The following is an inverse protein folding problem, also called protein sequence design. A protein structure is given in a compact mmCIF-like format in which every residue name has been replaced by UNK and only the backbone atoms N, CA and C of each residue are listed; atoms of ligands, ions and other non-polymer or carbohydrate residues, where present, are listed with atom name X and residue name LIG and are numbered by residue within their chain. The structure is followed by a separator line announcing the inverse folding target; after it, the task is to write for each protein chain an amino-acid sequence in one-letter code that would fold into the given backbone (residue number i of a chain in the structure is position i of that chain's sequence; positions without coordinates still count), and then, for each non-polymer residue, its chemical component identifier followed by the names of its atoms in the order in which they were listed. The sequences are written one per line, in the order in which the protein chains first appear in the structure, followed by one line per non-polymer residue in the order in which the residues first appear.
data_IF_552788718493
#
_entry.id   IF_552788718493
#
_cell.length_a   1.000
_cell.length_b   1.000
_cell.length_c   1.000
_cell.angle_alpha   90.00
_cell.angle_beta   90.00
_cell.angle_gamma   90.00
#
_symmetry.space_group_name_H-M   'P 1'
#
loop_
_entity.id
_entity.type
_entity.pdbx_description
1 polymer ?
#
# COMPACT_ATOMS: atom_id res chain seq x y z
N UNK A 1 -28.86 -4.95 -13.26
CA UNK A 1 -28.60 -3.79 -12.46
C UNK A 1 -27.71 -3.25 -13.83
N UNK A 2 -27.96 -1.56 -13.92
CA UNK A 2 -26.91 -0.76 -14.39
C UNK A 2 -25.23 -0.60 -14.03
N UNK A 3 -24.72 -0.50 -14.93
CA UNK A 3 -23.33 -0.62 -14.56
C UNK A 3 -23.20 0.72 -13.38
N UNK A 4 -22.39 0.64 -12.55
CA UNK A 4 -22.32 1.73 -11.13
C UNK A 4 -21.40 2.78 -11.49
N UNK A 5 -22.58 4.01 -11.72
CA UNK A 5 -21.03 5.54 -11.85
C UNK A 5 -19.57 5.51 -11.56
N UNK A 6 -19.29 6.29 -12.02
CA UNK A 6 -17.76 5.98 -11.08
C UNK A 6 -16.96 4.39 -11.09
N UNK A 7 -16.83 3.85 -12.10
CA UNK A 7 -16.33 2.69 -12.79
C UNK A 7 -15.17 3.02 -13.56
N UNK A 8 -13.60 3.28 -13.27
CA UNK A 8 -12.64 3.73 -14.23
C UNK A 8 -11.68 3.92 -12.92
N UNK A 9 -10.43 4.52 -13.79
CA UNK A 9 -8.82 4.87 -13.19
C UNK A 9 -8.94 6.49 -12.97
N UNK A 10 -10.24 7.22 -12.86
CA UNK A 10 -10.26 8.63 -12.14
C UNK A 10 -10.18 8.44 -11.25
N UNK A 11 -9.79 9.27 -10.18
CA UNK A 11 -9.70 9.79 -8.72
C UNK A 11 -9.87 8.39 -8.16
N UNK A 12 -8.39 7.94 -8.29
CA UNK A 12 -7.60 6.71 -7.77
C UNK A 12 -6.39 6.78 -7.09
N UNK A 13 -6.84 7.86 -6.19
CA UNK A 13 -5.52 8.25 -5.15
C UNK A 13 -6.20 7.86 -3.81
N UNK A 14 -6.69 7.25 -2.81
CA UNK A 14 -7.10 7.52 -1.64
C UNK A 14 -6.95 5.68 -1.10
N UNK A 15 -8.25 5.50 -1.89
CA UNK A 15 -8.30 3.86 -2.02
C UNK A 15 -7.73 3.57 -3.08
N UNK A 16 -6.36 3.63 -3.22
CA UNK A 16 -5.27 3.03 -4.32
C UNK A 16 -4.15 1.60 -3.88
N UNK A 17 -4.60 0.62 -4.88
CA UNK A 17 -3.70 -0.59 -4.58
C UNK A 17 -3.43 -1.31 -5.67
N UNK A 18 -2.41 -1.78 -6.35
CA UNK A 18 -2.02 -2.24 -7.41
C UNK A 18 -0.86 -3.79 -6.65
N UNK A 19 -0.83 -4.99 -7.54
CA UNK A 19 -0.01 -6.02 -7.56
C UNK A 19 0.58 -6.07 -8.87
N UNK A 20 1.93 -6.67 -9.17
CA UNK A 20 1.99 -7.07 -10.46
C UNK A 20 1.74 -8.60 -10.29
N UNK A 21 1.59 -9.09 -11.69
CA UNK A 21 0.92 -10.64 -11.92
C UNK A 21 2.11 -11.16 -13.32
N UNK A 22 2.67 -12.32 -12.79
CA UNK A 22 3.83 -12.71 -14.01
C UNK A 22 3.56 -13.20 -15.08
N UNK A 23 2.23 -14.08 -14.91
CA UNK A 23 1.56 -14.43 -16.00
C UNK A 23 0.32 -13.95 -16.59
N UNK A 24 0.57 -12.71 -16.54
CA UNK A 24 -0.63 -11.45 -16.88
C UNK A 24 -0.23 -11.08 -18.74
N UNK A 25 -1.00 -10.69 -19.16
CA UNK A 25 -0.51 -10.60 -20.47
C UNK A 25 0.14 -11.69 -21.53
N UNK A 26 -0.03 -12.97 -21.50
CA UNK A 26 0.86 -13.91 -22.12
C UNK A 26 1.44 -13.60 -23.55
N UNK A 27 0.22 -13.18 -24.26
CA UNK A 27 0.32 -12.38 -25.93
C UNK A 27 1.59 -11.36 -26.27
N UNK A 28 1.46 -10.60 -24.86
CA UNK A 28 2.44 -9.71 -25.26
C UNK A 28 3.69 -9.14 -25.64
N UNK A 29 4.19 -8.10 -26.27
CA UNK A 29 5.74 -8.04 -26.96
C UNK A 29 6.52 -8.50 -25.85
N UNK A 30 7.39 -9.48 -26.35
CA UNK A 30 9.19 -9.52 -25.57
C UNK A 30 10.23 -8.16 -25.94
N UNK A 31 9.30 -7.13 -24.89
CA UNK A 31 9.98 -5.88 -24.91
C UNK A 31 10.83 -5.58 -23.77
N UNK A 32 10.47 -6.63 -22.69
CA UNK A 32 10.97 -6.07 -21.26
C UNK A 32 10.07 -6.01 -20.10
N UNK A 33 9.17 -5.38 -20.76
CA UNK A 33 8.32 -5.33 -19.59
C UNK A 33 6.56 -6.27 -19.53
N UNK A 34 6.86 -7.96 -19.15
CA UNK A 34 5.89 -9.09 -19.27
C UNK A 34 5.35 -8.61 -18.23
N UNK A 35 3.96 -9.63 -18.07
CA UNK A 35 3.09 -9.39 -17.11
C UNK A 35 2.22 -8.08 -17.38
N UNK A 36 1.36 -7.99 -16.19
CA UNK A 36 0.34 -7.08 -15.89
C UNK A 36 0.07 -6.65 -14.61
N UNK A 37 -0.46 -5.70 -14.39
CA UNK A 37 -0.91 -5.00 -12.96
C UNK A 37 -2.27 -5.30 -12.75
N UNK A 38 -2.30 -6.17 -11.95
CA UNK A 38 -3.96 -5.73 -10.90
C UNK A 38 -3.87 -4.28 -10.11
N UNK A 39 -5.05 -3.65 -10.20
CA UNK A 39 -5.49 -2.46 -9.36
C UNK A 39 -6.33 -1.88 -9.28
N UNK A 40 -6.57 -1.30 -8.27
CA UNK A 40 -7.91 -0.94 -7.77
C UNK A 40 -8.28 0.71 -8.42
N UNK A 41 -9.03 0.69 -8.91
CA UNK A 41 -9.93 1.96 -9.55
C UNK A 41 -10.24 3.14 -8.68
N UNK A 42 -11.21 3.99 -9.35
CA UNK A 42 -11.81 5.04 -8.49
C UNK A 42 -12.33 4.41 -6.94
N UNK A 43 -11.75 5.49 -6.20
CA UNK A 43 -11.82 5.65 -4.89
C UNK A 43 -13.57 5.39 -4.14
N UNK A 44 -14.21 6.17 -5.02
CA UNK A 44 -15.48 5.66 -4.48
C UNK A 44 -16.11 3.80 -5.25
N UNK A 45 -15.87 3.54 -5.90
CA UNK A 45 -16.28 2.16 -6.16
C UNK A 45 -15.35 1.08 -5.73
N UNK A 46 -14.15 1.14 -5.80
CA UNK A 46 -13.17 0.45 -5.45
C UNK A 46 -13.22 -0.75 -6.70
N UNK A 47 -13.51 -0.90 -8.00
CA UNK A 47 -13.52 -2.27 -8.40
C UNK A 47 -11.76 -1.97 -8.83
N UNK A 48 -11.79 -3.71 -9.13
CA UNK A 48 -10.49 -3.78 -9.71
C UNK A 48 -10.05 -4.02 -11.21
N UNK A 49 -9.37 -3.90 -11.77
CA UNK A 49 -8.86 -3.88 -13.48
C UNK A 49 -7.34 -4.74 -13.46
N UNK A 50 -7.29 -5.29 -14.41
CA UNK A 50 -6.13 -5.97 -14.95
C UNK A 50 -5.45 -5.09 -16.15
N UNK A 51 -4.89 -4.87 -16.26
CA UNK A 51 -3.76 -3.71 -17.34
C UNK A 51 -2.33 -4.19 -17.67
N UNK A 52 -2.28 -4.30 -18.82
CA UNK A 52 -0.99 -4.56 -19.61
C UNK A 52 0.14 -3.46 -19.03
N UNK A 53 1.54 -3.84 -19.43
CA UNK A 53 2.29 -2.48 -19.13
C UNK A 53 2.93 -2.57 -20.62
N UNK A 54 2.90 -1.12 -21.13
CA UNK A 54 3.79 -0.91 -22.16
C UNK A 54 4.92 -0.12 -21.77
N UNK A 55 5.95 -0.77 -22.85
CA UNK A 55 7.22 0.33 -22.61
C UNK A 55 7.21 1.64 -21.61
N UNK A 56 7.73 1.46 -20.65
CA UNK A 56 7.76 2.58 -20.05
C UNK A 56 8.99 4.09 -20.85
N UNK A 57 8.35 5.21 -21.16
CA UNK A 57 8.85 6.28 -21.56
C UNK A 57 9.74 7.30 -20.57
N UNK A 58 10.75 7.48 -20.47
CA UNK A 58 11.15 8.91 -19.95
C UNK A 58 11.14 10.13 -20.60
N UNK A 59 10.31 10.67 -20.29
CA UNK A 59 9.51 11.94 -20.96
C UNK A 59 10.71 13.28 -20.27
N UNK A 60 11.83 13.68 -20.68
CA UNK A 60 13.11 14.49 -20.08
C UNK A 60 11.99 15.94 -19.98
N UNK A 61 10.99 16.28 -20.50
CA UNK A 61 10.07 17.49 -20.54
C UNK A 61 8.98 17.30 -19.24
N UNK A 62 8.82 15.80 -18.78
CA UNK A 62 7.50 15.67 -18.39
C UNK A 62 5.96 15.96 -19.27
N UNK A 63 6.22 15.48 -20.39
CA UNK A 63 5.09 15.92 -21.27
C UNK A 63 4.27 14.58 -21.18
N UNK A 64 2.74 14.60 -20.84
CA UNK A 64 2.31 13.40 -21.13
C UNK A 64 1.70 13.04 -22.13
N UNK A 65 1.90 13.95 -23.81
CA UNK A 65 2.04 13.32 -24.66
C UNK A 65 2.57 12.55 -25.24
N UNK A 66 3.95 12.09 -24.25
CA UNK A 66 5.10 11.51 -25.29
C UNK A 66 5.20 10.11 -24.36
N UNK A 67 4.09 9.78 -23.38
CA UNK A 67 3.68 8.21 -22.45
C UNK A 67 3.13 7.61 -22.91
N UNK A 68 3.49 6.09 -22.97
CA UNK A 68 2.60 5.13 -23.32
C UNK A 68 1.42 4.88 -22.24
N UNK A 69 0.06 4.67 -23.15
CA UNK A 69 -0.74 4.34 -22.29
C UNK A 69 -0.84 2.59 -22.45
N UNK A 70 -1.79 2.29 -20.87
CA UNK A 70 -1.72 0.49 -20.41
C UNK A 70 -3.00 0.23 -20.95
N UNK A 71 -3.20 -0.88 -21.75
CA UNK A 71 -4.44 -1.45 -22.35
C UNK A 71 -5.04 -2.07 -21.15
N UNK A 72 -6.36 -2.16 -21.17
CA UNK A 72 -7.25 -3.23 -20.14
C UNK A 72 -7.11 -4.34 -20.69
N UNK A 73 -6.68 -5.21 -19.72
CA UNK A 73 -6.97 -7.38 -20.10
C UNK A 73 -8.10 -7.50 -19.40
N UNK A 74 -8.14 -7.23 -18.39
CA UNK A 74 -10.05 -7.67 -17.84
C UNK A 74 -10.19 -6.14 -17.09
N UNK A 75 -11.74 -6.02 -17.86
CA UNK A 75 -12.72 -5.26 -16.85
C UNK A 75 -12.88 -4.91 -15.93
N UNK A 76 -13.25 -3.90 -14.71
CA UNK A 76 -13.42 -3.36 -13.42
C UNK A 76 -14.04 -4.44 -13.25
N UNK A 77 -13.93 -4.89 -11.94
CA UNK A 77 -15.07 -6.24 -11.36
C UNK A 77 -14.85 -5.66 -9.64
N UNK A 78 -16.20 -6.06 -9.22
CA UNK A 78 -16.40 -5.80 -7.41
C UNK A 78 -15.47 -7.14 -7.09
N UNK A 79 -14.74 -7.13 -6.35
CA UNK A 79 -13.59 -8.45 -6.31
C UNK A 79 -13.96 -8.64 -4.63
N UNK A 80 -14.76 -7.97 -3.94
CA UNK A 80 -15.15 -8.44 -3.03
C UNK A 80 -16.85 -8.69 -2.38
N UNK A 81 -17.64 -8.66 -3.24
CA UNK A 81 -19.03 -8.80 -3.50
C UNK A 81 -19.48 -8.44 -2.08
N UNK A 82 -20.39 -9.32 -1.18
CA UNK A 82 -20.94 -8.99 -0.01
C UNK A 82 -19.87 -8.93 1.49
N UNK A 83 -18.29 -9.30 1.11
CA UNK A 83 -18.01 -9.80 2.50
C UNK A 83 -17.69 -8.70 3.28
N UNK A 84 -17.25 -7.32 2.91
CA UNK A 84 -17.42 -6.07 3.56
C UNK A 84 -19.08 -5.16 3.49
N UNK A 85 -19.00 -4.59 5.10
CA UNK A 85 -19.85 -3.40 4.52
C UNK A 85 -19.25 -1.86 3.73
N UNK A 86 -20.25 -0.73 3.88
CA UNK A 86 -20.12 0.55 3.69
C UNK A 86 -18.79 0.82 4.26
N UNK A 87 -17.97 1.79 3.57
CA UNK A 87 -16.62 1.95 4.23
C UNK A 87 -16.50 3.46 3.99
N UNK A 88 -16.47 4.54 5.12
CA UNK A 88 -16.01 5.54 4.16
C UNK A 88 -14.17 5.67 4.24
N UNK A 89 -13.99 6.36 3.11
CA UNK A 89 -12.52 6.84 2.99
C UNK A 89 -11.55 5.22 3.04
N UNK A 90 -11.87 4.35 2.61
CA UNK A 90 -11.43 2.63 2.89
C UNK A 90 -10.12 3.13 2.40
N UNK A 91 -9.05 2.01 3.15
CA UNK A 91 -7.54 1.80 3.10
C UNK A 91 -7.40 0.93 2.78
N UNK A 92 -6.93 0.17 1.68
CA UNK A 92 -7.17 -0.87 0.71
C UNK A 92 -5.23 -1.29 0.58
N UNK A 93 -5.43 -2.43 0.26
CA UNK A 93 -4.24 -3.31 -0.20
C UNK A 93 -4.55 -4.74 -0.78
N UNK A 94 -3.74 -4.78 -2.04
CA UNK A 94 -4.00 -6.07 -3.34
C UNK A 94 -2.59 -6.42 -3.10
N UNK A 95 -2.19 -7.87 -3.51
CA UNK A 95 -0.88 -8.82 -3.57
C UNK A 95 -1.58 -9.47 -3.98
N UNK A 96 -0.96 -10.53 -5.28
CA UNK A 96 -0.70 -11.69 -5.80
C UNK A 96 -0.13 -12.38 -5.32
N UNK A 97 -0.32 -13.53 -5.24
CA UNK A 97 1.15 -14.67 -5.06
C UNK A 97 0.40 -16.00 -6.23
N UNK A 98 1.49 -16.41 -6.42
CA UNK A 98 1.37 -18.27 -7.17
C UNK A 98 0.20 -18.91 -6.00
N UNK A 99 0.31 -20.14 -6.17
CA UNK A 99 -0.71 -21.35 -5.16
C UNK A 99 0.01 -21.50 -4.07
N UNK A 100 -0.94 -20.97 -3.17
CA UNK A 100 0.16 -21.66 -2.05
C UNK A 100 -0.82 -22.62 -0.84
N UNK A 101 -0.35 -23.51 0.08
CA UNK A 101 -0.50 -24.40 0.47
C UNK A 101 -1.80 -25.67 -0.38
N UNK A 102 -2.80 -25.68 0.11
CA UNK A 102 -3.90 -26.63 -1.56
C UNK A 102 -3.98 -25.99 -1.71
N UNK A 103 -3.82 -24.60 -2.03
CA UNK A 103 -4.47 -23.88 -3.41
C UNK A 103 -3.95 -24.71 -4.85
N UNK A 104 -4.79 -24.52 -5.72
CA UNK A 104 -4.62 -24.88 -7.33
C UNK A 104 -4.57 -24.12 -7.76
N UNK A 105 -4.53 -22.51 -7.93
CA UNK A 105 -4.77 -21.49 -8.57
C UNK A 105 -3.85 -20.41 -7.90
N UNK A 106 -3.63 -19.31 -8.38
CA UNK A 106 -2.88 -18.49 -7.94
C UNK A 106 -4.00 -17.21 -7.51
N UNK A 107 -3.87 -16.27 -6.11
CA UNK A 107 -4.94 -15.74 -5.75
C UNK A 107 -4.18 -14.22 -5.99
N UNK A 108 -5.60 -13.36 -6.01
CA UNK A 108 -5.48 -11.89 -5.27
C UNK A 108 -5.96 -11.66 -3.91
N UNK A 109 -4.76 -11.64 -3.12
CA UNK A 109 -5.44 -11.14 -1.66
C UNK A 109 -5.37 -9.99 -1.53
N UNK A 110 -6.17 -10.00 -0.41
CA UNK A 110 -6.32 -7.94 -0.27
C UNK A 110 -6.92 -7.63 1.33
N UNK A 111 -6.84 -6.62 1.38
CA UNK A 111 -7.94 -5.70 2.76
C UNK A 111 -8.26 -4.33 2.33
N UNK A 112 -9.60 -4.28 2.99
CA UNK A 112 -9.89 -3.26 3.33
C UNK A 112 -10.79 -2.91 4.58
N UNK A 113 -10.43 -1.86 5.04
CA UNK A 113 -10.72 -1.12 6.42
C UNK A 113 -11.38 0.07 5.98
N UNK A 114 -12.30 0.71 7.08
CA UNK A 114 -12.69 2.02 6.95
C UNK A 114 -11.32 3.62 7.57
N UNK A 115 -11.43 4.38 6.97
CA UNK A 115 -10.05 5.54 7.50
C UNK A 115 -10.44 5.14 8.87
N UNK A 116 -11.83 5.67 9.55
CA UNK A 116 -11.55 6.07 10.70
C UNK A 116 -12.61 5.00 11.49
N UNK A 117 -12.08 4.10 12.62
CA UNK A 117 -12.85 2.74 13.04
C UNK A 117 -11.55 2.70 14.57
N UNK A 118 -11.56 3.53 15.08
CA UNK A 118 -10.70 3.50 16.18
C UNK A 118 -10.78 2.17 17.13
N UNK A 119 -9.97 1.35 17.29
CA UNK A 119 -9.93 0.18 18.33
C UNK A 119 -10.67 -0.93 17.65
N UNK A 120 -11.38 -0.81 15.85
CA UNK A 120 -11.67 -2.01 15.62
C UNK A 120 -10.92 -3.24 15.41
N UNK A 121 -11.06 -4.41 15.20
CA UNK A 121 -10.43 -5.53 14.75
C UNK A 121 -11.14 -6.47 14.01
N UNK A 122 -12.64 -5.64 13.35
CA UNK A 122 -13.45 -6.12 12.39
C UNK A 122 -12.18 -7.01 10.97
N UNK A 123 -13.52 -7.60 10.74
CA UNK A 123 -12.46 -8.84 9.91
C UNK A 123 -11.90 -7.80 8.46
N UNK A 124 -11.06 -7.89 7.89
CA UNK A 124 -10.58 -6.94 7.25
C UNK A 124 -9.75 -7.61 5.89
N UNK A 125 -9.57 -8.90 5.69
CA UNK A 125 -8.67 -9.53 4.83
C UNK A 125 -9.47 -10.71 3.95
N UNK A 126 -9.33 -10.67 2.56
CA UNK A 126 -9.89 -11.81 1.91
C UNK A 126 -8.86 -12.44 0.98
N UNK A 127 -9.69 -12.97 0.05
CA UNK A 127 -8.52 -13.49 -1.12
C UNK A 127 -9.61 -13.16 -2.33
N UNK A 128 -9.59 -13.40 -3.70
CA UNK A 128 -10.13 -14.29 -4.94
C UNK A 128 -9.38 -14.83 -6.13
N UNK A 129 -9.71 -15.31 -6.91
CA UNK A 129 -9.40 -15.66 -8.30
C UNK A 129 -8.49 -14.42 -8.82
N UNK A 130 -7.39 -14.78 -9.81
CA UNK A 130 -7.20 -14.10 -10.73
C UNK A 130 -7.86 -13.54 -12.08
N UNK A 131 -9.18 -14.38 -12.58
CA UNK A 131 -9.93 -14.30 -13.25
C UNK A 131 -11.07 -13.28 -12.79
N UNK A 132 -10.82 -12.05 -12.94
CA UNK A 132 -12.26 -11.10 -12.34
C UNK A 132 -13.52 -11.53 -13.11
N UNK A 133 -13.59 -12.15 -14.44
CA UNK A 133 -15.23 -12.77 -14.50
C UNK A 133 -15.26 -13.84 -13.56
N UNK A 134 -14.94 -14.72 -13.15
CA UNK A 134 -15.01 -15.63 -12.01
C UNK A 134 -14.20 -15.74 -10.81
N UNK A 135 -14.15 -14.65 -10.02
CA UNK A 135 -13.34 -14.00 -8.85
C UNK A 135 -13.57 -15.02 -7.67
N UNK A 136 -14.87 -15.39 -7.11
CA UNK A 136 -14.90 -16.57 -6.11
C UNK A 136 -14.58 -16.03 -4.73
N UNK A 137 -14.67 -14.85 -4.27
CA UNK A 137 -14.01 -14.76 -3.26
C UNK A 137 -14.25 -14.68 -1.79
N UNK A 138 -13.64 -14.99 -0.85
CA UNK A 138 -12.96 -15.84 0.32
C UNK A 138 -12.82 -15.18 1.24
N UNK A 139 -13.63 -15.02 2.68
CA UNK A 139 -13.17 -13.87 3.59
C UNK A 139 -14.13 -13.94 4.18
N UNK A 140 -14.55 -12.49 5.08
CA UNK A 140 -13.32 -11.71 5.25
C UNK A 140 -12.54 -12.50 7.00
N UNK A 141 -11.36 -12.20 7.34
CA UNK A 141 -10.95 -12.56 8.06
C UNK A 141 -10.09 -11.44 8.54
N UNK A 142 -9.63 -11.49 10.30
CA UNK A 142 -9.00 -11.29 10.90
C UNK A 142 -7.17 -11.25 11.02
N UNK A 143 -6.36 -10.17 11.33
CA UNK A 143 -5.15 -10.33 11.51
C UNK A 143 -4.55 -9.90 12.73
N UNK A 144 -4.65 -11.29 13.65
CA UNK A 144 -4.03 -11.15 14.99
C UNK A 144 -6.13 -10.44 15.69
N UNK A 145 -5.24 -10.16 16.78
CA UNK A 145 -5.97 -9.18 17.44
C UNK A 145 -5.89 -7.80 17.16
N UNK A 146 -5.37 -6.95 16.23
CA UNK A 146 -5.26 -5.75 16.15
C UNK A 146 -5.64 -4.98 15.35
N UNK A 147 -5.45 -3.96 15.72
CA UNK A 147 -5.95 -3.08 14.89
C UNK A 147 -6.19 -3.07 13.62
N UNK A 148 -7.42 -2.52 13.19
CA UNK A 148 -7.25 -2.03 11.47
C UNK A 148 -6.14 -1.14 10.95
N UNK A 149 -6.33 0.39 11.91
CA UNK A 149 -5.30 0.46 11.68
C UNK A 149 -3.76 0.53 11.77
N UNK A 150 -3.62 -0.81 11.98
CA UNK A 150 -2.07 -1.12 11.61
C UNK A 150 -2.00 -2.22 10.58
N UNK A 151 -3.37 -2.49 10.07
CA UNK A 151 -3.50 -3.90 9.24
C UNK A 151 -3.62 -3.67 7.83
N UNK A 152 -4.14 -2.75 7.60
CA UNK A 152 -5.17 -2.66 6.15
C UNK A 152 -4.65 -1.41 5.53
N UNK A 153 -3.97 -1.32 4.61
CA UNK A 153 -3.47 -0.32 3.89
C UNK A 153 -2.39 -0.75 2.12
N UNK A 154 -1.80 -1.77 2.84
CA UNK A 154 -1.23 -2.23 1.82
C UNK A 154 -0.82 -3.95 2.09
N UNK A 155 -0.52 -4.41 0.98
CA UNK A 155 -0.23 -5.83 1.51
C UNK A 155 1.26 -6.08 0.48
N UNK A 156 2.06 -7.17 0.84
CA UNK A 156 3.40 -7.33 -0.52
C UNK A 156 3.60 -8.72 -0.12
N UNK A 157 4.20 -9.42 -0.92
CA UNK A 157 5.35 -10.47 -0.20
C UNK A 157 6.38 -10.24 0.03
N UNK A 158 6.38 -11.49 0.57
CA UNK A 158 7.97 -11.67 1.69
C UNK A 158 8.71 -12.62 0.76
N UNK A 159 10.13 -12.70 0.11
CA UNK A 159 10.90 -13.76 -0.55
C UNK A 159 11.36 -14.63 0.40
N UNK A 160 10.54 -15.47 -0.47
CA UNK A 160 10.17 -17.00 0.16
C UNK A 160 11.51 -17.57 1.06
N UNK A 161 12.53 -17.27 0.86
CA UNK A 161 14.08 -17.72 1.55
C UNK A 161 13.91 -16.85 2.48
N UNK A 162 13.52 -15.76 3.06
CA UNK A 162 13.43 -14.95 3.78
C UNK A 162 12.65 -15.21 4.70
N UNK A 163 11.66 -15.47 4.47
CA UNK A 163 10.13 -16.06 5.10
C UNK A 163 10.07 -17.66 5.61
N UNK A 164 10.64 -18.35 5.40
CA UNK A 164 11.33 -19.81 5.29
C UNK A 164 11.98 -20.17 6.59
N UNK A 165 12.99 -18.94 6.96
CA UNK A 165 14.03 -18.99 7.66
C UNK A 165 13.11 -18.03 9.04
N UNK A 166 12.66 -16.91 8.64
CA UNK A 166 12.17 -16.34 9.93
C UNK A 166 11.00 -16.21 10.31
N UNK A 167 10.13 -16.82 9.94
CA UNK A 167 8.24 -16.33 9.78
C UNK A 167 7.54 -17.82 9.00
N UNK A 168 8.15 -18.67 9.02
CA UNK A 168 7.71 -20.17 8.29
C UNK A 168 6.07 -20.13 7.74
N UNK A 169 6.26 -20.32 6.73
CA UNK A 169 4.34 -20.09 6.13
C UNK A 169 3.98 -19.12 5.67
N UNK A 170 4.37 -18.00 5.95
CA UNK A 170 3.89 -16.55 6.29
C UNK A 170 4.60 -15.96 5.10
N UNK A 171 3.87 -15.65 3.89
CA UNK A 171 4.91 -14.96 2.87
C UNK A 171 4.12 -13.71 2.35
N UNK A 172 3.15 -13.33 3.13
CA UNK A 172 2.59 -12.08 2.88
C UNK A 172 2.80 -11.22 4.08
N UNK A 173 3.29 -10.00 3.64
CA UNK A 173 3.01 -8.51 5.34
C UNK A 173 1.97 -7.99 4.65
N UNK A 174 1.37 -7.54 5.98
CA UNK A 174 0.37 -6.40 5.89
C UNK A 174 0.39 -5.29 6.88
N UNK A 175 -0.40 -3.82 6.33
CA UNK A 175 0.29 -3.51 7.44
C UNK A 175 -0.48 -1.69 7.10
N UNK A 176 -0.21 -0.44 7.88
CA UNK A 176 -0.91 0.57 7.12
C UNK A 176 0.22 1.70 8.12
N UNK A 177 -0.19 3.05 7.98
CA UNK A 177 0.43 4.24 8.06
C UNK A 177 -0.66 5.11 8.44
N UNK A 178 -1.24 5.07 10.04
CA UNK A 178 -1.97 6.47 10.14
C UNK A 178 -1.42 7.52 10.83
N UNK A 179 -2.21 8.68 9.80
CA UNK A 179 -1.52 10.07 10.42
C UNK A 179 -2.06 10.23 11.85
N UNK A 180 -1.47 11.11 12.62
CA UNK A 180 -1.76 11.77 13.93
C UNK A 180 -1.40 10.56 15.22
N UNK A 181 -0.63 9.84 14.81
CA UNK A 181 0.11 8.64 15.39
C UNK A 181 -1.00 8.09 16.14
N UNK A 182 -2.36 7.45 15.55
CA UNK A 182 -3.84 6.28 16.10
C UNK A 182 -3.25 4.89 15.78
N UNK A 183 -2.28 4.44 14.84
CA UNK A 183 -1.72 3.54 14.78
C UNK A 183 -0.36 3.20 14.95
N UNK A 184 0.07 4.04 14.88
CA UNK A 184 1.72 3.99 15.53
C UNK A 184 2.16 4.74 14.72
N UNK A 185 3.77 5.59 15.65
CA UNK A 185 4.05 6.84 15.22
C UNK A 185 5.00 6.31 14.19
N UNK A 186 4.94 5.90 13.24
CA UNK A 186 5.14 5.17 12.11
C UNK A 186 4.99 4.07 11.32
N UNK A 187 5.56 3.49 10.00
CA UNK A 187 4.52 2.65 9.33
C UNK A 187 4.60 0.89 10.45
N UNK A 188 3.49 -0.06 10.22
CA UNK A 188 3.73 -0.97 10.56
C UNK A 188 3.53 -2.12 9.51
N UNK A 189 4.14 -3.82 10.08
CA UNK A 189 3.99 -4.55 8.98
C UNK A 189 4.04 -5.91 10.00
N UNK A 190 2.95 -6.93 9.73
CA UNK A 190 2.58 -7.67 10.16
C UNK A 190 2.77 -9.00 9.16
N UNK A 191 3.56 -9.95 9.46
CA UNK A 191 3.91 -11.24 8.17
C UNK A 191 2.48 -12.20 8.17
N UNK A 192 1.75 -12.64 7.88
CA UNK A 192 0.86 -14.15 7.74
C UNK A 192 0.88 -14.56 6.36
N UNK A 193 0.11 -15.46 6.16
CA UNK A 193 -0.38 -16.23 5.38
C UNK A 193 -1.76 -17.34 5.52
N UNK A 194 -2.41 -16.91 5.48
CA UNK A 194 -3.52 -17.23 5.67
C UNK A 194 -4.69 -18.74 5.03
N UNK A 195 -3.30 -19.27 4.13
CA UNK A 195 -3.86 -20.74 3.92
C UNK A 195 -3.15 -21.54 4.82
N UNK A 196 -2.68 -21.19 6.06
CA UNK A 196 -2.45 -22.09 7.49
C UNK A 196 -3.72 -21.99 8.31
N UNK A 197 -4.32 -21.51 7.64
CA UNK A 197 -6.02 -21.74 8.89
C UNK A 197 -7.02 -22.33 7.87
N UNK A 198 -6.79 -22.55 6.54
CA UNK A 198 -7.67 -23.13 5.86
C UNK A 198 -7.66 -23.00 4.50
N UNK A 199 -8.04 -23.45 3.48
CA UNK A 199 -8.28 -23.29 1.93
C UNK A 199 -9.67 -23.43 1.48
N UNK A 200 -10.58 -22.74 1.47
CA UNK A 200 -9.95 -20.83 2.45
C UNK A 200 -10.40 -20.92 4.17
N UNK A 201 -9.72 -20.06 4.79
CA UNK A 201 -10.14 -20.29 6.05
C UNK A 201 -11.77 -19.90 6.29
N UNK A 202 -12.18 -20.23 7.47
CA UNK A 202 -13.30 -20.40 7.37
C UNK A 202 -13.99 -18.52 7.74
N UNK A 203 -14.99 -18.11 6.84
CA UNK A 203 -15.69 -16.88 7.15
C UNK A 203 -15.30 -15.98 8.81
N UNK A 204 -14.80 -14.87 9.53
CA UNK A 204 -14.88 -14.01 10.06
C UNK A 204 -13.41 -15.22 10.90
N UNK A 205 -12.99 -15.93 10.65
CA UNK A 205 -11.58 -16.42 11.25
C UNK A 205 -11.03 -15.04 11.55
N UNK A 206 -9.68 -15.68 12.82
CA UNK A 206 -8.58 -14.51 13.17
C UNK A 206 -7.27 -15.67 12.38
N UNK A 207 -6.84 -14.56 11.92
CA UNK A 207 -5.34 -15.49 11.10
C UNK A 207 -4.14 -15.29 12.24
N UNK A 208 -3.42 -16.32 12.12
CA UNK A 208 -1.79 -15.68 12.82
C UNK A 208 -1.45 -14.74 12.20
N UNK A 209 -0.45 -13.83 12.90
CA UNK A 209 0.36 -12.92 12.69
C UNK A 209 1.48 -12.86 13.30
N UNK A 210 2.50 -12.61 12.79
CA UNK A 210 4.01 -12.40 13.45
C UNK A 210 4.16 -10.57 12.97
N UNK A 211 4.01 -9.69 14.51
CA UNK A 211 4.58 -8.33 13.76
C UNK A 211 6.23 -8.60 13.32
N UNK A 212 6.62 -7.37 12.40
CA UNK A 212 8.12 -7.47 12.03
C UNK A 212 8.41 -5.76 12.45
N UNK A 213 7.17 -4.96 12.37
CA UNK A 213 7.37 -3.42 12.63
C UNK A 213 5.84 -2.86 12.79
N UNK A 214 6.38 -2.50 14.32
CA UNK A 214 5.17 -1.75 14.86
C UNK A 214 5.73 -0.88 16.25
N UNK A 215 5.52 0.53 15.75
CA UNK A 215 5.64 1.73 16.36
C UNK A 215 4.86 1.99 17.77
N UNK A 216 5.07 2.74 18.55
CA UNK A 216 4.26 2.93 19.56
C UNK A 216 3.25 4.08 19.25
N UNK A 217 1.60 4.31 19.70
CA UNK A 217 0.98 4.89 19.54
C UNK A 217 0.93 6.69 19.76
N UNK A 218 0.48 7.63 19.92
CA UNK A 218 0.15 8.82 20.41
C UNK A 218 -0.98 9.25 21.55
N UNK A 219 -1.45 7.24 21.93
CA UNK A 219 -2.11 7.52 23.79
C UNK A 219 -1.09 6.99 24.72
N UNK A 220 0.26 6.89 24.13
CA UNK A 220 0.74 6.48 25.30
C UNK A 220 1.90 7.51 25.26
N UNK A 221 2.37 7.67 26.61
CA UNK A 221 3.45 8.79 26.86
C UNK A 221 4.74 8.38 26.58
N UNK A 222 5.52 8.64 25.67
CA UNK A 222 6.80 8.47 25.24
C UNK A 222 6.93 7.22 24.54
N UNK A 223 6.05 7.28 24.17
CA UNK A 223 5.59 5.65 23.04
C UNK A 223 7.20 6.03 22.09
N UNK A 224 7.56 4.86 21.63
CA UNK A 224 8.94 4.85 20.57
C UNK A 224 7.87 5.23 19.02
N UNK A 225 8.89 5.79 18.23
CA UNK A 225 8.03 6.41 17.15
C UNK A 225 9.27 6.12 15.66
N UNK A 226 9.28 6.03 14.85
CA UNK A 226 10.37 5.80 14.01
C UNK A 226 11.03 7.32 13.76
N UNK A 227 12.25 7.50 13.28
CA UNK A 227 13.33 8.56 13.08
C UNK A 227 12.72 9.52 12.28
N UNK A 228 12.47 11.19 12.58
CA UNK A 228 11.70 12.19 11.86
C UNK A 228 10.42 11.71 11.42
N UNK A 229 9.75 11.10 12.55
CA UNK A 229 8.12 10.68 12.39
C UNK A 229 7.22 12.34 12.53
N UNK A 230 6.74 12.44 11.45
CA UNK A 230 5.18 13.75 11.74
C UNK A 230 4.55 12.83 11.41
N UNK A 231 3.29 14.11 12.15
CA UNK A 231 1.65 12.97 12.27
C UNK A 231 1.28 13.25 11.20
N UNK A 232 1.69 14.23 10.06
CA UNK A 232 1.44 14.68 8.78
C UNK A 232 2.25 13.51 7.73
N UNK A 233 2.81 12.20 8.09
CA UNK A 233 4.00 11.42 6.90
C UNK A 233 2.28 10.66 5.92
N UNK A 234 2.27 10.10 4.73
CA UNK A 234 1.82 8.89 4.83
C UNK A 234 2.67 8.10 4.07
N UNK A 235 2.33 6.70 4.01
CA UNK A 235 2.96 5.92 3.51
C UNK A 235 2.09 4.61 2.97
N UNK A 236 1.76 4.97 1.60
CA UNK A 236 0.79 4.52 0.89
C UNK A 236 0.53 2.87 -0.24
N UNK A 237 2.50 2.74 -0.25
CA UNK A 237 2.77 1.06 -0.73
C UNK A 237 3.80 0.92 -0.12
N UNK A 238 3.78 -0.54 -0.41
CA UNK A 238 5.41 -1.45 0.57
C UNK A 238 5.49 -2.60 -0.76
N UNK A 239 7.04 -2.68 -0.27
CA UNK A 239 7.53 -3.62 -1.51
C UNK A 239 8.96 -4.41 -0.59
N UNK A 240 8.68 -5.58 -0.81
CA UNK A 240 10.11 -6.35 -0.77
C UNK A 240 11.27 -6.70 -1.52
N UNK A 241 12.21 -5.90 -2.25
CA UNK A 241 12.65 -5.65 -2.87
C UNK A 241 14.22 -6.73 -2.51
N UNK A 242 14.36 -7.48 -3.81
CA UNK A 242 15.66 -8.11 -3.73
C UNK A 242 16.26 -8.31 -5.08
N UNK A 243 17.73 -7.79 -5.37
CA UNK A 243 18.30 -7.67 -6.38
C UNK A 243 19.44 -8.08 -6.15
N UNK A 244 20.28 -9.02 -6.42
CA UNK A 244 21.71 -10.25 -6.48
C UNK A 244 21.16 -10.88 -5.70
N UNK A 245 22.76 -10.07 -4.55
CA UNK A 245 22.33 -10.74 -3.00
C UNK A 245 21.99 -9.82 -1.53
N UNK A 246 21.51 -8.48 -3.06
CA UNK A 246 20.89 -7.74 -1.92
C UNK A 246 19.64 -7.48 -1.36
N UNK A 247 18.79 -7.11 -0.31
CA UNK A 247 17.42 -7.09 0.29
C UNK A 247 16.91 -5.86 0.68
N UNK A 248 15.94 -5.24 0.55
CA UNK A 248 15.09 -4.27 1.43
C UNK A 248 14.30 -4.46 1.36
N UNK A 249 13.44 -3.88 2.63
CA UNK A 249 11.95 -3.48 2.59
C UNK A 249 11.76 -2.16 2.49
N UNK A 250 10.83 -1.63 1.36
CA UNK A 250 10.39 -0.35 1.28
C UNK A 250 9.07 0.08 1.77
N UNK A 251 9.17 1.59 1.86
CA UNK A 251 7.36 1.71 2.09
C UNK A 251 7.52 2.93 1.18
N UNK A 252 6.49 3.46 0.38
CA UNK A 252 6.58 4.38 -0.26
C UNK A 252 5.15 5.67 0.08
N UNK A 253 5.77 6.31 -0.64
CA UNK A 253 4.86 7.59 0.24
C UNK A 253 4.98 9.43 0.19
N UNK A 254 4.24 10.09 1.01
CA UNK A 254 4.34 11.42 0.67
C UNK A 254 5.01 11.87 2.28
N UNK A 255 5.94 12.61 2.53
CA UNK A 255 6.85 12.50 3.51
C UNK A 255 6.55 14.19 4.05
N UNK A 256 6.17 14.42 5.42
CA UNK A 256 6.09 15.68 5.97
C UNK A 256 7.58 16.01 6.13
N UNK A 257 8.03 17.86 5.82
CA UNK A 257 8.99 18.07 6.18
C UNK A 257 8.72 19.42 7.16
N UNK A 258 9.70 19.93 8.44
CA UNK A 258 9.75 20.87 8.94
C UNK A 258 9.02 20.80 9.95
N UNK A 259 8.42 22.04 10.38
CA UNK A 259 7.45 22.45 11.02
C UNK A 259 5.83 20.99 11.32
N UNK A 260 5.35 20.56 12.01
CA UNK A 260 4.25 19.62 11.66
C UNK A 260 2.59 20.08 12.53
N UNK A 261 1.68 20.17 12.17
CA UNK A 261 0.71 21.13 12.66
C UNK A 261 -0.75 20.18 12.49
N UNK A 262 -1.79 20.19 13.66
CA UNK A 262 -3.09 19.72 13.16
C UNK A 262 -4.03 21.49 12.78
N UNK A 263 -4.29 21.07 11.70
CA UNK A 263 -5.02 22.50 11.07
C UNK A 263 -5.04 22.50 9.73
N UNK A 264 -4.26 24.23 9.46
CA UNK A 264 -5.31 24.23 8.11
C UNK A 264 -4.15 24.31 6.78
N UNK A 265 -4.04 24.43 5.59
CA UNK A 265 -2.82 24.15 4.78
C UNK A 265 -1.95 25.69 4.62
N UNK A 266 -2.39 26.03 5.27
CA UNK A 266 -1.77 27.82 5.16
C UNK A 266 -1.21 28.24 6.55
N UNK A 267 -1.14 27.13 7.35
CA UNK A 267 -0.07 27.45 8.96
C UNK A 267 -0.93 27.38 9.93
N UNK A 268 -2.31 27.79 9.81
CA UNK A 268 -3.14 28.19 11.15
C UNK A 268 -3.29 26.61 11.93
N UNK A 269 -2.94 26.97 13.06
CA UNK A 269 -3.12 26.12 13.88
C UNK A 269 -4.35 25.58 14.41
N UNK A 270 -4.90 24.33 14.20
CA UNK A 270 -6.16 24.51 14.99
C UNK A 270 -6.04 24.11 16.65
N UNK A 271 -6.72 24.85 17.77
CA UNK A 271 -6.25 24.58 19.26
C UNK A 271 -7.31 23.36 19.43
N UNK A 272 -7.21 22.80 20.71
CA UNK A 272 -7.80 21.87 21.22
C UNK A 272 -8.92 22.33 22.29
N UNK A 273 -8.49 23.78 22.60
CA UNK A 273 -9.81 24.29 22.72
C UNK A 273 -10.21 25.69 22.59
N UNK A 274 -11.32 26.09 22.94
CA UNK A 274 -11.99 27.44 22.08
C UNK A 274 -10.80 28.83 22.65
N UNK A 275 -10.99 29.61 22.09
CA UNK A 275 -11.70 30.31 20.26
C UNK A 275 -10.78 29.36 19.29
N UNK A 276 -11.93 29.15 18.67
CA UNK A 276 -10.78 28.58 17.00
C UNK A 276 -11.35 29.31 16.11
N UNK A 277 -10.59 28.96 15.63
CA UNK A 277 -10.31 29.66 13.98
C UNK A 277 -11.22 29.57 12.97
N UNK A 278 -11.57 30.48 12.35
CA UNK A 278 -12.21 30.13 10.98
C UNK A 278 -12.48 28.93 10.56
N UNK A 279 -13.29 28.53 9.63
CA UNK A 279 -13.24 27.04 9.14
C UNK A 279 -12.31 27.31 8.04
N UNK A 280 -11.09 26.00 7.84
CA UNK A 280 -10.44 25.79 6.23
C UNK A 280 -11.51 25.07 5.38
N UNK A 281 -10.73 25.11 3.94
CA UNK A 281 -11.77 23.96 3.07
C UNK A 281 -11.10 22.69 3.69
N UNK A 282 -9.77 22.45 3.81
CA UNK A 282 -8.75 21.14 4.45
C UNK A 282 -8.43 21.13 5.74
N UNK A 283 -9.01 20.55 6.59
CA UNK A 283 -7.91 20.61 7.99
C UNK A 283 -7.81 19.04 8.43
N UNK A 284 -6.05 19.33 8.76
CA UNK A 284 -5.64 18.16 9.01
C UNK A 284 -4.46 18.21 9.48
N UNK A 285 -3.47 16.93 9.47
CA UNK A 285 -2.33 16.64 9.54
C UNK A 285 -1.66 17.52 8.63
N UNK A 286 -0.55 18.95 9.15
CA UNK A 286 -0.06 19.05 7.87
C UNK A 286 1.24 19.16 8.40
N UNK A 287 2.40 19.69 7.33
CA UNK A 287 3.87 20.17 7.27
C UNK A 287 4.05 21.60 6.41
N UNK A 288 5.28 21.96 6.70
CA UNK A 288 6.14 22.86 6.26
C UNK A 288 5.71 22.76 4.97
N UNK A 289 6.31 21.44 4.35
CA UNK A 289 6.40 20.81 2.97
C UNK A 289 5.99 19.46 3.09
N UNK A 290 6.15 19.00 1.84
CA UNK A 290 5.66 17.22 1.46
C UNK A 290 6.83 17.29 0.81
N UNK A 291 7.15 16.21 0.58
CA UNK A 291 7.87 15.50 -0.73
C UNK A 291 7.97 13.83 -0.81
N UNK A 292 7.30 13.65 -2.01
CA UNK A 292 7.26 12.20 -2.47
C UNK A 292 8.98 11.15 -2.12
N UNK A 293 8.78 9.96 -1.30
CA UNK A 293 9.70 9.46 -0.40
C UNK A 293 9.58 7.91 -0.43
N UNK A 294 10.80 7.31 -0.52
CA UNK A 294 10.86 5.70 -0.63
C UNK A 294 11.73 5.65 0.70
N UNK A 295 11.04 5.22 1.91
CA UNK A 295 12.24 4.76 2.92
C UNK A 295 12.36 3.01 2.60
N UNK A 296 13.95 3.13 3.65
CA UNK A 296 14.28 1.50 2.98
C UNK A 296 14.86 1.44 4.61
N UNK A 297 14.34 -0.09 4.93
CA UNK A 297 14.56 -0.70 6.32
C UNK A 297 15.01 -2.49 5.56
N UNK A 298 15.63 -2.52 6.68
CA UNK A 298 17.09 -3.80 6.54
C UNK A 298 16.41 -4.95 7.22
N UNK A 299 16.11 -6.11 6.08
CA UNK A 299 15.81 -7.59 6.64
C UNK A 299 16.37 -8.09 7.42
N UNK A 300 17.35 -7.87 7.51
CA UNK A 300 17.85 -8.23 9.03
C UNK A 300 17.19 -7.96 10.18
N UNK A 301 17.00 -6.61 10.72
CA UNK A 301 16.44 -5.92 11.71
C UNK A 301 14.99 -6.70 12.27
N UNK A 302 14.10 -6.67 10.64
CA UNK A 302 12.88 -7.52 10.57
C UNK A 302 13.04 -8.77 11.43
N UNK A 303 14.20 -9.50 10.93
CA UNK A 303 13.93 -10.76 10.99
C UNK A 303 14.42 -11.55 12.80
N UNK A 304 15.46 -10.23 13.26
CA UNK A 304 15.62 -9.92 14.72
C UNK A 304 14.35 -9.87 15.46
N UNK A 305 13.57 -8.51 15.27
CA UNK A 305 11.86 -8.94 15.83
C UNK A 305 11.37 -10.47 15.39
N UNK A 306 11.28 -11.02 14.05
CA UNK A 306 10.87 -11.99 13.94
C UNK A 306 11.63 -13.25 15.47
N UNK A 307 12.49 -13.54 15.00
CA UNK A 307 12.79 -14.08 16.11
C UNK A 307 13.17 -13.54 17.82
N UNK A 308 12.68 -12.26 18.00
CA UNK A 308 12.23 -12.24 19.35
C UNK A 308 13.84 -11.13 20.24
N UNK A 309 14.90 -11.10 18.96
CA UNK A 309 16.15 -10.66 19.89
C UNK A 309 16.04 -8.87 19.17
N UNK A 310 15.25 -8.02 18.61
CA UNK A 310 14.49 -6.91 18.53
C UNK A 310 13.41 -6.30 19.07
N UNK A 311 13.35 -5.91 19.66
CA UNK A 311 11.79 -5.30 19.68
C UNK A 311 10.66 -4.57 18.80
N UNK A 312 9.72 -4.58 18.34
CA UNK A 312 8.90 -4.35 16.83
C UNK A 312 9.43 -3.15 16.43
N UNK A 313 9.24 -2.06 17.13
CA UNK A 313 9.50 -0.59 17.61
C UNK A 313 10.83 0.06 17.19
N UNK A 314 11.67 -0.80 17.06
CA UNK A 314 13.42 -0.72 17.06
C UNK A 314 13.88 -0.33 15.72
N UNK A 315 13.30 -1.31 14.36
CA UNK A 315 13.81 -1.00 13.23
C UNK A 315 13.77 0.61 13.00
N UNK A 316 14.50 0.64 12.45
CA UNK A 316 14.35 2.20 11.80
C UNK A 316 14.62 2.43 9.83
N UNK A 317 14.27 3.00 9.17
CA UNK A 317 14.75 3.26 7.86
C UNK A 317 16.33 3.47 8.30
N UNK A 318 16.95 2.54 7.53
CA UNK A 318 18.54 3.01 7.34
C UNK A 318 18.79 3.87 6.02
N UNK A 319 18.22 4.47 4.94
CA UNK A 319 18.60 5.01 3.99
C UNK A 319 16.91 5.89 3.68
N UNK A 320 16.31 6.82 2.98
CA UNK A 320 15.98 7.20 1.79
C UNK A 320 16.19 8.00 0.95
N UNK A 321 14.93 7.88 -0.01
CA UNK A 321 15.11 8.71 -1.56
C UNK A 321 14.13 9.22 -1.89
N UNK A 322 14.57 10.73 -1.94
CA UNK A 322 13.56 11.35 -2.78
C UNK A 322 12.91 11.54 -4.15
N UNK A 323 11.82 11.42 -4.52
CA UNK A 323 11.70 11.18 -5.95
C UNK A 323 10.57 12.39 -6.86
N UNK A 324 10.68 13.11 -5.85
CA UNK A 324 9.48 14.07 -6.60
C UNK A 324 10.35 14.92 -7.90
N UNK A 325 11.52 14.80 -8.39
CA UNK A 325 12.39 15.18 -9.77
C UNK A 325 11.52 14.52 -10.42
N UNK A 326 11.25 13.65 -10.15
CA UNK A 326 10.50 12.33 -11.12
C UNK A 326 9.01 12.48 -11.74
N UNK A 327 8.46 12.97 -10.73
CA UNK A 327 7.00 12.94 -10.76
C UNK A 327 6.45 13.99 -11.33
N UNK A 328 5.32 14.07 -12.14
CA UNK A 328 5.01 15.05 -13.22
C UNK A 328 3.48 15.98 -12.90
N UNK A 329 2.69 15.28 -11.28
CA UNK A 329 1.94 16.26 -10.76
C UNK A 329 2.23 17.20 -9.47
N UNK A 330 3.50 17.58 -9.22
CA UNK A 330 3.63 17.99 -7.99
C UNK A 330 4.34 19.26 -8.85
N UNK A 331 3.43 20.68 -7.91
CA UNK A 331 3.89 21.69 -8.25
C UNK A 331 3.83 22.80 -7.12
N UNK A 332 3.95 22.09 -6.13
CA UNK A 332 3.24 23.05 -4.95
C UNK A 332 4.37 22.21 -3.51
N UNK A 333 5.47 23.26 -3.07
CA UNK A 333 6.05 22.38 -1.67
C UNK A 333 4.81 22.00 -0.66
N UNK A 334 3.55 22.68 -0.20
CA UNK A 334 2.61 22.00 0.50
C UNK A 334 1.56 21.00 -0.29
N UNK A 335 2.01 20.23 -1.35
CA UNK A 335 1.04 19.47 -2.03
C UNK A 335 1.35 18.13 -1.07
N UNK A 336 0.09 17.75 -0.64
CA UNK A 336 0.03 15.80 -0.67
C UNK A 336 -0.19 15.12 -1.98
N UNK A 337 -0.20 13.65 -1.55
CA UNK A 337 -0.52 12.69 -2.47
C UNK A 337 0.42 12.60 -3.45
N UNK A 338 1.89 12.78 -3.23
CA UNK A 338 2.88 12.57 -4.28
C UNK A 338 2.60 11.47 -4.94
N UNK A 339 3.00 10.45 -4.38
CA UNK A 339 2.89 8.69 -4.76
C UNK A 339 1.59 7.93 -3.62
N UNK A 340 1.38 6.58 -4.63
CA UNK A 340 0.47 5.77 -4.06
C UNK A 340 1.14 4.66 -4.33
N UNK A 341 0.34 3.46 -4.54
CA UNK A 341 0.28 2.56 -4.39
C UNK A 341 1.75 1.52 -5.06
N UNK A 342 2.54 0.18 -4.65
CA UNK A 342 3.69 0.02 -5.76
C UNK A 342 3.80 -2.02 -5.48
N UNK A 343 4.18 -1.66 -6.22
CA UNK A 343 4.07 -3.32 -7.11
C UNK A 343 5.92 -3.82 -7.40
N UNK A 344 6.08 -5.14 -6.95
CA UNK A 344 7.44 -5.32 -7.80
C UNK A 344 8.13 -6.45 -8.65
N UNK A 345 8.14 -6.69 -9.70
CA UNK A 345 8.50 -7.73 -10.73
C UNK A 345 9.74 -8.13 -9.84
N UNK A 346 9.59 -9.10 -9.08
CA UNK A 346 10.94 -9.68 -8.26
C UNK A 346 12.20 -10.24 -9.18
N UNK A 347 11.64 -11.40 -10.27
CA UNK A 347 11.89 -11.72 -11.64
C UNK A 347 12.93 -10.93 -12.19
N UNK A 348 12.36 -9.41 -12.62
CA UNK A 348 13.12 -8.07 -13.63
C UNK A 348 13.95 -7.56 -12.77
N UNK A 349 13.35 -7.41 -11.39
CA UNK A 349 13.96 -6.13 -10.24
C UNK A 349 13.18 -4.76 -10.91
N UNK A 350 11.83 -5.27 -11.46
CA UNK A 350 11.53 -3.77 -11.98
C UNK A 350 10.21 -2.93 -10.46
N UNK A 351 10.48 -1.96 -9.94
CA UNK A 351 9.14 -1.79 -9.24
C UNK A 351 8.54 -0.72 -9.79
N UNK A 352 7.43 -0.71 -9.75
CA UNK A 352 6.30 -0.04 -10.10
C UNK A 352 5.60 1.01 -8.89
N UNK A 353 5.26 2.41 -9.68
CA UNK A 353 4.90 2.95 -8.48
C UNK A 353 4.10 3.63 -8.92
N UNK A 354 2.63 4.05 -8.53
CA UNK A 354 1.37 5.09 -8.68
C UNK A 354 1.91 6.61 -8.40
N UNK A 355 2.05 7.30 -9.63
CA UNK A 355 1.81 8.54 -8.97
C UNK A 355 0.30 9.09 -9.11
N UNK A 356 -0.57 9.44 -8.26
CA UNK A 356 -1.97 9.82 -8.44
C UNK A 356 -2.20 11.34 -9.13
N UNK A 357 -3.19 10.83 -10.06
CA UNK A 357 -4.32 12.66 -10.18
C UNK A 357 -2.88 13.39 -11.37
N UNK A 358 -1.69 12.82 -12.56
CA UNK A 358 -0.67 13.21 -12.92
C UNK A 358 -1.47 13.43 -14.83
N UNK A 359 -2.38 12.57 -14.94
CA UNK A 359 -3.08 12.71 -15.93
C UNK A 359 -4.76 13.05 -16.08
N UNK A 360 -4.57 14.32 -16.15
CA UNK A 360 -6.15 15.21 -15.47
C UNK A 360 -6.73 13.96 -14.15
N UNK A 361 -7.53 13.01 -14.16
CA UNK A 361 -7.87 12.44 -13.02
C UNK A 361 -7.10 10.98 -12.53
N UNK A 362 -6.32 10.81 -13.69
CA UNK A 362 -5.96 9.43 -13.72
C UNK A 362 -4.49 9.26 -13.10
N UNK A 363 -4.01 8.44 -12.34
CA UNK A 363 -2.81 8.35 -12.35
C UNK A 363 -1.89 7.54 -13.23
N UNK A 364 -0.66 7.99 -12.80
CA UNK A 364 0.77 7.99 -13.89
C UNK A 364 1.36 6.44 -13.19
N UNK A 365 1.90 5.55 -13.67
CA UNK A 365 2.50 4.32 -13.17
C UNK A 365 4.36 4.44 -13.43
N UNK A 366 5.42 4.84 -12.38
CA UNK A 366 6.07 5.05 -12.60
C UNK A 366 6.94 3.55 -12.68
N UNK A 367 8.42 3.36 -13.53
CA UNK A 367 9.01 2.10 -13.41
C UNK A 367 10.41 2.17 -13.34
N UNK A 368 10.94 2.08 -12.27
CA UNK A 368 12.26 2.20 -11.51
C UNK A 368 12.95 0.36 -11.52
N UNK A 369 13.82 0.22 -12.67
CA UNK A 369 15.25 -0.70 -12.13
C UNK A 369 15.55 -0.74 -11.14
N UNK A 370 15.94 -1.79 -10.15
CA UNK A 370 16.53 -2.14 -9.25
C UNK A 370 17.41 -2.86 -9.53
N UNK A 371 19.01 -2.51 -9.04
CA UNK A 371 20.48 -2.88 -9.08
C UNK A 371 21.10 -3.15 -8.02
N UNK A 372 21.43 -4.55 -8.03
CA UNK A 372 22.17 -4.99 -7.20
C UNK A 372 23.81 -4.91 -6.65
#
# INVERSE_FOLDING_TARGET
PGTPDNVGWEWSNWASAMTYYPDGDPDGPDDGYPGSIFGVGHDQTQYVSEVGIPVPINSLGKNLDDLNTAETLQEFQDIRGDLFGDMEMPRVGLEYLPPQGEQTTGKLYFCWAPHLDEGATNPSHGWCGVDLSSRQPAGPWRIGDYWNYVTTDYIFAIPRAWADANTPGMYLVTGRFRDGGQGGKGPSLFAYGPWNEGNPPASGATLSATPLLLYGDAYEENSPAMNNYHDSDEWNGGAWLTAGDKSAVILVGTKGQGECWYGCSDGTVWPDEPPFPPECPERGWWSTGFVGQILFYNPADLAAVARGEMESSEPQPYATLEIDEYLYHVESGQQKHHVGATAFDRERGLLYVFEPLADEDKSLVHVWRVEG
#
